data_IF_712728567663
#
_entry.id   IF_712728567663
#
_cell.length_a   1.000
_cell.length_b   1.000
_cell.length_c   1.000
_cell.angle_alpha   90.00
_cell.angle_beta   90.00
_cell.angle_gamma   90.00
#
_symmetry.space_group_name_H-M   'P 1'
#
loop_
_entity.id
_entity.type
_entity.pdbx_description
1 polymer ?
#
# COMPACT_ATOMS: atom_id res chain seq x y z
N UNK A 1 16.90 -5.75 -7.12
CA UNK A 1 16.98 -5.44 -8.24
C UNK A 1 16.97 -7.33 -9.15
N UNK A 2 16.09 -7.54 -9.79
CA UNK A 2 16.42 -9.08 -10.62
C UNK A 2 17.78 -8.48 -11.23
N UNK A 3 18.74 -9.40 -11.65
CA UNK A 3 19.70 -9.37 -11.88
C UNK A 3 19.47 -8.67 -13.66
N UNK A 4 18.66 -9.75 -13.96
CA UNK A 4 18.04 -9.05 -15.50
C UNK A 4 17.88 -7.83 -16.04
N UNK A 5 17.35 -6.88 -14.85
CA UNK A 5 16.64 -5.87 -15.34
C UNK A 5 17.63 -4.52 -15.57
N UNK A 6 18.94 -4.82 -14.59
CA UNK A 6 19.89 -4.03 -15.23
C UNK A 6 20.56 -4.22 -16.43
N UNK A 7 20.72 -5.41 -16.70
CA UNK A 7 21.24 -5.69 -18.43
C UNK A 7 20.66 -4.78 -19.06
N UNK A 8 19.16 -5.40 -19.44
CA UNK A 8 18.27 -4.70 -20.12
C UNK A 8 18.38 -2.88 -20.08
N UNK A 9 18.39 -2.41 -19.14
CA UNK A 9 18.80 -0.72 -18.89
C UNK A 9 20.04 -0.21 -19.34
N UNK A 10 21.22 -0.93 -19.50
CA UNK A 10 22.80 -0.93 -19.39
C UNK A 10 23.08 -0.98 -21.63
N UNK A 11 21.54 -2.22 -21.47
CA UNK A 11 22.12 -2.18 -23.51
C UNK A 11 21.27 -1.22 -24.16
N UNK A 12 20.21 -1.11 -23.52
CA UNK A 12 19.57 0.23 -23.68
C UNK A 12 19.86 1.49 -23.99
N UNK A 13 20.86 2.05 -22.92
CA UNK A 13 21.44 2.92 -22.37
C UNK A 13 23.08 3.11 -23.36
N UNK A 14 23.64 2.30 -23.56
CA UNK A 14 24.57 2.01 -24.36
C UNK A 14 24.70 1.76 -25.89
N UNK A 15 23.19 1.22 -26.55
CA UNK A 15 22.85 1.44 -27.88
C UNK A 15 22.37 3.07 -28.01
N UNK A 16 21.35 3.96 -27.09
CA UNK A 16 21.07 5.04 -27.77
C UNK A 16 22.30 6.21 -27.46
N UNK A 17 23.11 5.90 -26.52
CA UNK A 17 24.27 7.00 -26.10
C UNK A 17 25.39 6.37 -27.99
N UNK A 18 24.93 5.52 -28.61
CA UNK A 18 25.59 5.29 -29.91
C UNK A 18 26.92 4.51 -29.73
N UNK A 19 27.30 3.67 -28.25
CA UNK A 19 28.23 2.93 -28.23
C UNK A 19 28.30 1.81 -29.21
N UNK A 20 27.29 1.38 -29.98
CA UNK A 20 26.95 -0.05 -30.40
C UNK A 20 26.61 0.43 -31.65
N UNK A 21 26.51 0.06 -33.01
CA UNK A 21 25.89 0.19 -34.22
C UNK A 21 24.76 -0.40 -34.10
N UNK A 22 24.80 -1.24 -33.47
CA UNK A 22 23.66 -2.57 -33.73
C UNK A 22 22.80 -2.74 -32.30
N UNK A 23 22.03 -2.46 -31.91
CA UNK A 23 21.46 -3.02 -30.65
C UNK A 23 21.58 -4.30 -30.04
N UNK A 24 21.57 -5.07 -31.27
CA UNK A 24 22.09 -7.29 -31.64
C UNK A 24 23.38 -7.08 -30.54
N UNK A 25 24.88 -5.95 -31.00
CA UNK A 25 25.99 -5.71 -30.32
C UNK A 25 25.76 -5.69 -29.01
N UNK A 26 25.15 -4.70 -29.19
CA UNK A 26 24.82 -4.26 -27.17
C UNK A 26 24.23 -5.49 -26.37
N UNK A 27 23.17 -5.93 -26.53
CA UNK A 27 22.55 -7.27 -26.19
C UNK A 27 23.54 -8.02 -25.87
N UNK A 28 24.75 -8.44 -27.15
CA UNK A 28 25.55 -9.48 -26.59
C UNK A 28 26.71 -9.11 -25.57
N UNK A 29 27.22 -7.84 -25.87
CA UNK A 29 27.98 -7.27 -24.89
C UNK A 29 27.63 -7.16 -23.32
N UNK A 30 26.47 -6.70 -22.92
CA UNK A 30 25.71 -6.95 -21.84
C UNK A 30 24.76 -8.14 -21.32
N UNK A 31 24.95 -9.36 -22.26
CA UNK A 31 24.45 -10.60 -21.86
C UNK A 31 22.91 -10.83 -21.89
N UNK A 32 22.23 -9.57 -22.57
CA UNK A 32 20.79 -9.36 -22.46
C UNK A 32 20.04 -10.10 -23.69
N UNK A 33 19.11 -10.36 -23.51
CA UNK A 33 18.32 -11.37 -24.93
C UNK A 33 17.69 -10.03 -25.55
N UNK A 34 17.91 -10.49 -27.05
CA UNK A 34 17.69 -9.36 -27.29
C UNK A 34 16.24 -9.16 -27.92
N UNK A 35 15.75 -10.31 -28.12
CA UNK A 35 14.05 -10.29 -28.43
C UNK A 35 13.53 -9.02 -27.71
N UNK A 36 13.24 -9.54 -26.19
CA UNK A 36 13.12 -8.47 -25.11
C UNK A 36 13.46 -7.27 -24.87
N UNK A 37 14.83 -6.52 -25.61
CA UNK A 37 15.41 -5.56 -25.24
C UNK A 37 15.03 -4.85 -26.57
N UNK A 38 14.48 -5.61 -27.33
CA UNK A 38 14.11 -4.74 -28.98
C UNK A 38 12.81 -4.31 -28.67
N UNK A 39 12.38 -5.37 -28.25
CA UNK A 39 10.42 -4.62 -27.60
C UNK A 39 10.38 -3.89 -27.07
N UNK A 40 11.36 -3.76 -25.84
CA UNK A 40 11.61 -1.70 -24.46
C UNK A 40 11.57 -1.46 -25.76
N UNK A 41 13.19 -1.47 -26.33
CA UNK A 41 13.51 0.21 -27.65
C UNK A 41 11.56 0.71 -28.39
N UNK A 42 11.16 -1.03 -28.51
CA UNK A 42 9.88 -0.22 -29.29
C UNK A 42 8.99 0.32 -28.38
N UNK A 43 8.71 0.52 -26.78
CA UNK A 43 8.19 1.11 -25.61
C UNK A 43 7.18 -0.35 -25.15
N UNK A 44 7.55 -1.29 -25.20
CA UNK A 44 6.98 -2.33 -24.55
C UNK A 44 7.36 -2.09 -23.18
N UNK A 45 6.59 -1.89 -21.93
CA UNK A 45 6.71 -2.27 -20.46
C UNK A 45 6.81 -2.91 -19.85
N UNK A 46 8.22 -2.84 -19.20
CA UNK A 46 8.46 -4.03 -18.27
C UNK A 46 7.52 -4.82 -17.47
N UNK A 47 7.36 -5.70 -17.07
CA UNK A 47 6.10 -7.00 -16.95
C UNK A 47 5.95 -6.20 -15.03
N UNK A 48 7.25 -6.10 -14.36
CA UNK A 48 7.19 -4.78 -13.31
C UNK A 48 7.04 -3.62 -12.87
N UNK A 49 6.69 -2.90 -14.51
CA UNK A 49 6.05 -1.97 -14.46
C UNK A 49 4.25 -2.00 -15.15
N UNK A 50 4.31 -3.08 -15.31
CA UNK A 50 2.69 -3.31 -16.12
C UNK A 50 2.03 -3.28 -14.38
N UNK A 51 0.66 -2.37 -15.33
CA UNK A 51 0.03 -2.29 -13.85
C UNK A 51 -1.62 -3.35 -14.39
N UNK A 52 -1.34 -4.45 -13.61
CA UNK A 52 -2.14 -5.38 -12.96
C UNK A 52 -3.39 -5.06 -13.62
N UNK A 53 -3.90 -5.76 -14.73
CA UNK A 53 -5.79 -5.68 -15.28
C UNK A 53 -6.66 -6.08 -14.08
N UNK A 54 -6.23 -6.38 -13.12
CA UNK A 54 -7.55 -6.93 -11.75
C UNK A 54 -7.49 -5.55 -10.67
N UNK A 55 -5.89 -4.20 -11.07
CA UNK A 55 -6.22 -3.08 -10.40
C UNK A 55 -6.92 -2.21 -11.04
N UNK A 56 -8.29 -2.09 -10.03
CA UNK A 56 -9.78 -1.20 -10.17
C UNK A 56 -8.77 0.22 -9.79
N UNK A 57 -8.48 0.21 -8.51
CA UNK A 57 -8.18 1.66 -8.37
C UNK A 57 -6.86 2.13 -8.92
N UNK A 58 -6.79 3.40 -9.07
CA UNK A 58 -5.44 4.18 -9.55
C UNK A 58 -4.31 4.18 -8.56
N UNK A 59 -2.90 4.28 -8.87
CA UNK A 59 -2.04 3.98 -7.71
C UNK A 59 -1.92 5.22 -6.61
N UNK A 60 -2.72 6.47 -6.95
CA UNK A 60 -2.78 7.59 -6.31
C UNK A 60 -4.38 6.94 -5.16
N UNK A 61 -5.07 6.52 -5.98
CA UNK A 61 -6.11 6.57 -5.20
C UNK A 61 -6.04 5.02 -4.24
N UNK A 62 -5.18 3.87 -4.23
CA UNK A 62 -4.69 2.92 -3.79
C UNK A 62 -3.63 3.50 -2.47
N UNK A 63 -3.25 4.62 -3.05
CA UNK A 63 -2.46 5.51 -1.52
C UNK A 63 -3.14 5.90 -0.72
N UNK A 64 -3.68 6.90 -1.08
CA UNK A 64 -5.39 7.77 -0.36
C UNK A 64 -5.82 6.62 0.74
N UNK A 65 -6.53 5.90 -0.05
CA UNK A 65 -7.13 4.42 0.93
C UNK A 65 -6.35 3.98 2.20
N UNK A 66 -4.92 3.46 1.71
CA UNK A 66 -3.86 3.18 2.31
C UNK A 66 -3.48 4.10 3.52
N UNK A 67 -3.53 5.57 3.06
CA UNK A 67 -3.32 6.71 4.24
C UNK A 67 -4.55 6.84 5.17
N UNK A 68 -5.61 6.75 4.84
CA UNK A 68 -7.30 6.71 5.58
C UNK A 68 -6.89 5.39 6.37
N UNK A 69 -7.09 4.26 6.03
CA UNK A 69 -6.89 3.28 7.13
C UNK A 69 -5.95 3.10 8.21
N UNK A 70 -4.44 4.35 8.10
CA UNK A 70 -3.28 3.99 8.66
C UNK A 70 -3.94 5.01 9.71
N UNK A 71 -4.76 6.13 8.89
CA UNK A 71 -4.74 7.15 9.84
C UNK A 71 -5.96 6.76 11.04
N UNK A 72 -6.74 5.45 10.35
CA UNK A 72 -7.93 4.96 11.48
C UNK A 72 -7.57 4.27 12.44
N UNK A 73 -6.53 3.43 12.34
CA UNK A 73 -5.91 2.31 13.14
C UNK A 73 -5.03 3.75 14.12
N UNK A 74 -4.65 4.69 13.77
CA UNK A 74 -3.87 5.24 14.75
C UNK A 74 -4.72 6.32 15.62
N UNK A 75 -5.88 6.35 15.34
CA UNK A 75 -7.25 6.46 16.14
C UNK A 75 -7.56 5.47 17.37
N UNK A 76 -6.80 4.23 17.10
CA UNK A 76 -7.26 3.15 17.87
C UNK A 76 -8.77 2.42 17.08
N UNK A 77 -9.21 2.60 15.67
CA UNK A 77 -10.27 2.32 15.54
C UNK A 77 -10.02 1.28 13.67
N UNK A 78 -9.60 0.44 13.76
CA UNK A 78 -9.09 -0.43 12.88
C UNK A 78 -10.48 -0.41 11.90
N UNK A 79 -10.64 -0.75 10.41
CA UNK A 79 -11.26 -0.21 9.33
C UNK A 79 -12.09 -1.77 9.57
N UNK A 80 -13.19 -2.21 9.25
CA UNK A 80 -13.82 -3.68 8.64
C UNK A 80 -13.31 -3.42 7.11
N UNK A 81 -13.30 -4.78 6.81
CA UNK A 81 -13.23 -5.80 5.18
C UNK A 81 -14.47 -4.56 4.72
N UNK A 82 -15.60 -4.71 4.74
CA UNK A 82 -16.93 -4.28 4.60
C UNK A 82 -17.15 -2.52 4.17
N UNK A 83 -16.64 -1.94 5.03
CA UNK A 83 -16.34 -0.30 5.39
C UNK A 83 -15.16 0.09 4.32
N UNK A 84 -13.68 -0.74 4.13
CA UNK A 84 -13.00 -0.77 2.93
C UNK A 84 -13.97 -0.89 1.49
N UNK A 85 -14.53 -2.15 1.56
CA UNK A 85 -15.22 -2.13 0.12
C UNK A 85 -16.18 -0.76 -0.61
N UNK A 86 -17.23 -0.42 0.91
CA UNK A 86 -18.19 0.61 0.56
C UNK A 86 -17.31 2.23 0.41
N UNK A 87 -15.78 2.50 0.47
CA UNK A 87 -15.05 3.37 0.58
C UNK A 87 -14.24 3.31 -0.96
N UNK A 88 -14.22 2.00 -1.18
CA UNK A 88 -13.81 1.84 -2.84
C UNK A 88 -14.77 2.20 -3.81
N UNK A 89 -15.94 1.26 -3.54
CA UNK A 89 -16.64 1.55 -4.40
C UNK A 89 -17.12 2.80 -4.61
N UNK A 90 -17.29 3.93 -3.77
CA UNK A 90 -17.28 4.87 -3.59
C UNK A 90 -16.44 5.66 -4.21
N UNK A 91 -15.27 5.71 -3.92
CA UNK A 91 -14.13 6.24 -4.79
C UNK A 91 -13.96 5.82 -6.77
N UNK A 92 -14.41 4.73 -6.86
CA UNK A 92 -15.02 4.37 -8.09
C UNK A 92 -16.01 4.92 -8.91
N UNK A 93 -16.97 5.07 -8.12
CA UNK A 93 -18.29 5.92 -8.27
C UNK A 93 -18.02 7.00 -8.76
N UNK A 94 -17.24 8.21 -8.02
CA UNK A 94 -16.75 9.42 -8.25
C UNK A 94 -16.24 9.61 -9.26
N UNK A 95 -15.02 8.64 -9.50
CA UNK A 95 -14.28 8.85 -10.45
C UNK A 95 -15.00 8.77 -12.09
N UNK A 96 -15.65 7.39 -12.19
CA UNK A 96 -15.98 7.27 -13.47
C UNK A 96 -17.47 7.74 -14.11
N UNK A 97 -18.24 8.53 -13.07
CA UNK A 97 -19.74 8.93 -12.80
C UNK A 97 -20.64 8.01 -13.10
N UNK A 98 -20.74 7.15 -13.82
CA UNK A 98 -21.55 5.65 -13.97
C UNK A 98 -21.92 6.09 -12.74
N UNK A 99 -22.86 4.81 -12.24
CA UNK A 99 -23.51 4.71 -11.02
C UNK A 99 -22.76 3.49 -10.37
N UNK A 100 -23.91 2.73 -9.70
CA UNK A 100 -23.10 2.05 -8.45
C UNK A 100 -22.19 0.98 -8.90
N UNK A 101 -20.73 1.22 -8.86
CA UNK A 101 -19.65 0.16 -9.34
C UNK A 101 -19.17 -0.80 -7.88
N UNK A 102 -19.54 -1.66 -8.08
CA UNK A 102 -19.21 -2.87 -6.98
C UNK A 102 -17.70 -3.56 -7.25
N UNK A 103 -16.94 -3.92 -6.34
CA UNK A 103 -15.40 -4.21 -6.38
C UNK A 103 -16.08 -5.91 -6.01
N UNK A 104 -15.42 -6.98 -6.77
CA UNK A 104 -15.54 -7.95 -6.87
C UNK A 104 -15.09 -8.69 -4.85
N UNK A 105 -16.36 -9.66 -4.42
CA UNK A 105 -16.02 -9.92 -3.04
C UNK A 105 -14.52 -9.87 -2.79
N UNK A 106 -13.80 -11.11 -3.14
CA UNK A 106 -12.12 -10.93 -2.89
C UNK A 106 -11.15 -9.90 -3.18
N UNK A 107 -11.65 -8.64 -3.26
CA UNK A 107 -10.87 -7.96 -4.15
C UNK A 107 -10.27 -6.91 -2.97
N UNK A 108 -11.01 -6.74 -1.66
CA UNK A 108 -10.13 -6.66 -0.44
C UNK A 108 -9.11 -7.43 0.10
N UNK A 109 -9.45 -8.48 0.04
CA UNK A 109 -8.25 -9.77 0.74
C UNK A 109 -7.23 -9.58 -0.30
N UNK A 110 -7.06 -9.80 -1.80
CA UNK A 110 -6.24 -9.60 -2.37
C UNK A 110 -5.52 -7.87 -2.51
N UNK A 111 -6.22 -6.99 -2.03
CA UNK A 111 -5.43 -5.47 -1.74
C UNK A 111 -4.90 -5.55 -0.74
N UNK A 112 -5.11 -5.82 0.18
CA UNK A 112 -4.21 -6.14 1.52
C UNK A 112 -3.33 -7.09 1.17
N UNK A 113 -3.08 -7.97 0.69
CA UNK A 113 -1.79 -9.39 0.05
C UNK A 113 -0.95 -8.27 -0.46
N UNK A 114 -1.56 -7.66 -1.52
CA UNK A 114 -0.60 -6.60 -2.64
C UNK A 114 0.43 -6.10 -1.73
N UNK A 115 0.07 -5.21 -0.45
CA UNK A 115 0.52 -4.24 0.63
C UNK A 115 0.88 -4.41 1.86
N UNK A 116 2.13 -4.75 1.95
CA UNK A 116 3.19 -4.76 2.82
C UNK A 116 2.48 -4.66 4.09
N UNK A 117 2.58 -3.14 4.47
CA UNK A 117 2.34 -1.97 5.15
C UNK A 117 0.83 -2.38 5.96
N UNK A 118 0.06 -3.05 5.17
CA UNK A 118 -1.61 -3.92 5.73
C UNK A 118 -1.14 -5.07 6.37
N UNK A 119 -1.91 -5.16 7.39
CA UNK A 119 -1.83 -6.29 8.33
C UNK A 119 -3.38 -6.42 8.86
N UNK A 120 -3.86 -7.64 8.69
CA UNK A 120 -5.39 -7.81 9.42
C UNK A 120 -5.19 -8.58 10.71
N UNK A 121 -6.00 -7.75 11.25
CA UNK A 121 -6.52 -8.21 13.06
C UNK A 121 -7.39 -8.44 13.42
N UNK A 122 -7.93 -9.81 14.07
CA UNK A 122 -8.99 -9.86 14.75
C UNK A 122 -8.83 -8.78 16.23
N UNK A 123 -9.80 -7.90 16.21
CA UNK A 123 -10.29 -7.26 17.50
C UNK A 123 -11.10 -8.37 18.48
N UNK A 124 -10.29 -7.94 19.51
CA UNK A 124 -11.25 -8.75 20.74
C UNK A 124 -12.44 -8.05 21.10
N UNK A 125 -13.80 -8.37 21.38
CA UNK A 125 -14.69 -7.96 21.95
C UNK A 125 -14.25 -7.55 23.45
N UNK A 126 -14.45 -6.17 23.85
CA UNK A 126 -14.47 -5.70 24.96
C UNK A 126 -15.22 -5.95 26.43
N UNK A 127 -14.48 -6.04 27.06
CA UNK A 127 -15.42 -6.73 28.14
C UNK A 127 -16.19 -5.71 28.84
N UNK A 128 -17.66 -6.25 28.41
CA UNK A 128 -18.62 -5.05 28.73
C UNK A 128 -18.93 -4.91 30.59
N UNK A 129 -18.67 -5.80 31.48
CA UNK A 129 -18.37 -5.10 32.38
C UNK A 129 -17.37 -4.49 33.24
N UNK A 130 -16.02 -4.53 32.12
CA UNK A 130 -14.79 -4.01 32.12
C UNK A 130 -15.58 -2.29 31.45
N UNK A 131 -16.08 -1.93 30.54
CA UNK A 131 -16.59 -0.81 30.13
C UNK A 131 -17.55 -0.42 30.83
N UNK A 132 -18.13 -1.23 31.75
CA UNK A 132 -19.54 -0.18 32.56
C UNK A 132 -18.48 0.24 34.36
N UNK A 133 -17.30 -0.27 34.27
CA UNK A 133 -16.78 0.12 35.42
C UNK A 133 -15.39 1.61 34.97
N UNK A 134 -15.71 1.68 33.88
CA UNK A 134 -14.79 3.08 33.57
C UNK A 134 -15.73 4.38 33.33
N UNK A 135 -16.02 4.73 34.64
CA UNK A 135 -16.06 5.92 35.12
C UNK A 135 -15.05 6.93 34.43
N UNK A 136 -15.11 8.23 33.88
CA UNK A 136 -14.45 9.13 33.27
C UNK A 136 -13.88 10.23 34.70
N UNK A 137 -14.74 9.66 35.78
CA UNK A 137 -14.04 11.17 36.86
C UNK A 137 -13.40 10.12 37.77
N UNK A 138 -13.18 8.71 38.25
CA UNK A 138 -12.27 7.79 38.88
C UNK A 138 -11.45 7.67 38.16
N UNK A 139 -11.46 7.36 36.95
CA UNK A 139 -10.16 7.66 35.73
C UNK A 139 -9.29 8.84 35.86
N UNK A 140 -9.78 9.65 35.57
CA UNK A 140 -9.00 11.10 36.38
C UNK A 140 -8.32 11.71 37.25
N UNK A 141 -9.28 11.22 37.86
CA UNK A 141 -8.77 11.32 39.68
C UNK A 141 -7.64 10.62 39.94
N UNK A 142 -7.45 9.62 39.56
CA UNK A 142 -6.90 8.38 39.53
C UNK A 142 -5.25 9.18 38.57
N UNK A 143 -5.28 8.87 38.06
CA UNK A 143 -4.47 10.24 36.45
C UNK A 143 -3.70 10.98 37.33
N UNK A 144 -4.40 11.85 37.76
CA UNK A 144 -3.88 13.23 38.92
C UNK A 144 -3.30 12.94 39.93
N UNK A 145 -4.06 11.83 40.86
CA UNK A 145 -3.11 11.64 41.66
C UNK A 145 -1.72 10.83 41.56
N UNK A 146 -1.60 10.38 40.12
CA UNK A 146 -0.14 9.34 39.60
C UNK A 146 0.72 11.09 39.61
N UNK A 147 0.16 11.97 38.85
CA UNK A 147 0.90 12.78 38.40
C UNK A 147 1.22 13.61 40.04
N UNK A 148 0.73 13.79 40.75
CA UNK A 148 0.94 14.44 41.77
C UNK A 148 1.65 13.73 42.52
N UNK A 149 1.76 12.09 42.89
CA UNK A 149 3.16 11.52 43.32
C UNK A 149 4.17 11.60 42.52
N UNK A 150 4.21 11.80 41.33
CA UNK A 150 5.60 11.76 40.26
C UNK A 150 6.08 12.76 40.85
N UNK A 151 5.67 14.19 40.34
CA UNK A 151 6.08 15.42 40.84
C UNK A 151 6.47 15.72 42.63
N UNK A 152 5.61 14.92 43.69
CA UNK A 152 6.20 15.14 44.87
C UNK A 152 7.53 14.24 45.30
N UNK A 153 7.70 13.63 44.65
CA UNK A 153 8.92 12.45 44.85
C UNK A 153 10.05 12.18 43.73
N UNK A 154 10.10 12.92 43.02
CA UNK A 154 10.47 13.27 41.61
C UNK A 154 10.78 11.87 40.83
N UNK A 155 10.02 10.98 40.71
CA UNK A 155 10.88 9.71 39.64
C UNK A 155 10.64 9.93 38.62
N UNK A 156 11.40 9.39 38.35
CA UNK A 156 11.93 9.98 36.82
C UNK A 156 11.28 9.00 35.70
#
# INVERSE_FOLDING_TARGET
MSRKEGQFALAISAYNKGQFTSLKAACTRYDAPYSTTYDRVKGAIPQRDFRPRNQKLTDLEESALIQWMLSMEAKGLPVRKDSIRQMTDLLLEKRTGVGRIIVGKCWVDNFIKRHDSLRTKYTRKYDYKRAKCEDPTIIRDWFRLVHNIVAKYGIL
#
